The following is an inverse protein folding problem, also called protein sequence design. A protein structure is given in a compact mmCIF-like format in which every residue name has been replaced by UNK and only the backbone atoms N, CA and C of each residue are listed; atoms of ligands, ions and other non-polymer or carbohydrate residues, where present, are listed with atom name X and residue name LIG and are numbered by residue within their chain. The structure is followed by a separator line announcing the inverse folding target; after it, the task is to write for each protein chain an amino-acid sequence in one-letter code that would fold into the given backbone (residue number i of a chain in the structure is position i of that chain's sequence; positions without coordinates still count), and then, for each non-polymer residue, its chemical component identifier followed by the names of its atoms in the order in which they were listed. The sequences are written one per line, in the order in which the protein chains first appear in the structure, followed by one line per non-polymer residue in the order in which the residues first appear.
data_IF_433293482052
#
_entry.id   IF_433293482052
#
_cell.length_a   1.000
_cell.length_b   1.000
_cell.length_c   1.000
_cell.angle_alpha   90.00
_cell.angle_beta   90.00
_cell.angle_gamma   90.00
#
_symmetry.space_group_name_H-M   'P 1'
#
loop_
_entity.id
_entity.type
_entity.pdbx_description
1 polymer ?
#
# COMPACT_ATOMS: atom_id res chain seq x y z
N UNK A 1 3.91 -8.34 8.83
CA UNK A 1 4.38 -8.14 7.42
C UNK A 1 4.85 -6.61 7.34
N UNK A 2 3.80 -5.40 7.61
CA UNK A 2 4.12 -4.33 7.46
C UNK A 2 5.29 -2.99 8.43
N UNK A 3 5.79 -4.17 9.29
CA UNK A 3 6.40 -3.31 10.38
C UNK A 3 7.73 -2.93 9.58
N UNK A 4 8.41 -4.45 8.59
CA UNK A 4 9.43 -4.92 7.54
C UNK A 4 9.09 -4.12 6.97
N UNK A 5 8.56 -3.65 6.13
CA UNK A 5 8.28 -3.52 4.73
C UNK A 5 8.58 -1.53 4.23
N UNK A 6 9.08 -1.32 3.18
CA UNK A 6 9.55 -0.01 3.19
C UNK A 6 7.96 0.39 2.22
N UNK A 7 7.10 -0.26 1.67
CA UNK A 7 5.97 -0.16 0.97
C UNK A 7 4.80 -1.61 0.75
N UNK A 8 3.35 -1.78 0.70
CA UNK A 8 2.89 -1.91 -0.06
C UNK A 8 1.93 -2.11 -0.58
N UNK A 9 1.90 -3.50 -1.59
CA UNK A 9 0.62 -2.99 -2.69
C UNK A 9 -0.58 -4.26 -2.46
N UNK A 10 -1.44 -4.05 -2.33
CA UNK A 10 -2.98 -4.93 -2.66
C UNK A 10 -2.83 -4.79 -4.18
N UNK A 11 -3.04 -6.39 -4.62
CA UNK A 11 -3.43 -6.62 -6.12
C UNK A 11 -5.38 -6.89 -5.95
N UNK A 12 -5.63 -7.04 -5.21
CA UNK A 12 -6.72 -7.68 -4.71
C UNK A 12 -7.16 -8.03 -3.38
N UNK A 13 -8.03 -7.78 -2.89
CA UNK A 13 -8.65 -7.58 -1.20
C UNK A 13 -10.03 -7.55 -1.79
N UNK A 14 -10.53 -9.04 -0.94
CA UNK A 14 -12.32 -9.11 -0.95
C UNK A 14 -12.75 -8.24 0.34
N UNK A 15 -14.37 -7.68 0.27
CA UNK A 15 -15.02 -7.33 0.96
C UNK A 15 -14.98 -7.30 2.44
N UNK A 16 -14.50 -8.53 2.94
CA UNK A 16 -14.09 -8.92 3.70
C UNK A 16 -12.57 -9.80 3.87
N UNK A 17 -12.23 -10.02 5.32
CA UNK A 17 -11.13 -11.01 5.28
C UNK A 17 -9.46 -10.41 6.10
N UNK A 18 -8.64 -10.89 5.73
CA UNK A 18 -6.95 -10.72 6.18
C UNK A 18 -6.38 -9.03 5.71
N UNK A 19 -6.45 -8.96 4.08
CA UNK A 19 -5.88 -8.21 3.16
C UNK A 19 -6.72 -6.71 3.23
N UNK A 20 -8.46 -6.61 3.67
CA UNK A 20 -8.54 -5.44 4.02
C UNK A 20 -8.22 -5.14 5.41
N UNK A 21 -8.74 -5.77 6.07
CA UNK A 21 -8.31 -5.36 7.43
C UNK A 21 -7.13 -5.14 8.29
N UNK A 22 -6.25 -5.99 7.18
CA UNK A 22 -4.52 -5.14 7.41
C UNK A 22 -4.16 -4.17 6.57
N UNK A 23 -4.65 -3.86 5.59
CA UNK A 23 -4.44 -2.65 4.54
C UNK A 23 -5.14 -1.38 5.44
N UNK A 24 -6.17 -1.79 5.62
CA UNK A 24 -7.43 -0.23 6.61
C UNK A 24 -6.58 -0.44 7.85
N UNK A 25 -5.76 -0.90 8.73
CA UNK A 25 -5.03 -0.81 10.00
C UNK A 25 -3.56 -0.11 9.53
N UNK A 26 -3.28 -0.14 8.07
CA UNK A 26 -2.02 0.45 7.96
C UNK A 26 -2.08 1.44 7.82
N UNK A 27 -3.28 2.15 6.64
CA UNK A 27 -3.67 3.38 6.20
C UNK A 27 -4.27 4.05 7.73
N UNK A 28 -4.76 3.70 8.35
CA UNK A 28 -5.08 4.46 9.67
C UNK A 28 -4.41 4.76 10.43
N UNK A 29 -2.95 4.05 10.89
CA UNK A 29 -1.87 4.34 11.12
C UNK A 29 -0.64 4.77 10.38
N UNK A 30 -0.75 4.98 9.24
CA UNK A 30 -0.05 5.63 8.48
C UNK A 30 1.50 4.88 8.62
N UNK A 31 1.53 3.38 9.12
CA UNK A 31 2.53 3.03 8.99
C UNK A 31 3.47 2.90 7.74
N UNK A 32 2.93 2.85 6.30
CA UNK A 32 3.89 3.15 5.44
C UNK A 32 2.44 3.51 4.06
N UNK A 33 3.19 3.50 2.87
CA UNK A 33 2.56 3.31 1.68
C UNK A 33 2.06 2.65 1.38
N UNK A 34 0.42 2.27 1.01
CA UNK A 34 -0.39 1.20 1.02
C UNK A 34 -0.46 1.96 -0.81
N UNK A 35 -0.25 1.32 -1.74
CA UNK A 35 -0.81 1.16 -2.99
C UNK A 35 -1.83 0.05 -3.69
N UNK A 36 -2.64 0.27 -4.56
CA UNK A 36 -3.65 -0.39 -4.80
C UNK A 36 -3.38 -0.62 -6.53
N UNK A 37 -3.69 -2.06 -6.74
CA UNK A 37 -4.05 -2.23 -8.34
C UNK A 37 -5.32 -1.66 -8.98
N UNK A 38 -5.52 -0.74 -9.74
CA UNK A 38 -6.88 -0.82 -10.65
C UNK A 38 -7.41 -2.51 -10.79
N UNK A 39 -8.48 -2.76 -10.29
CA UNK A 39 -9.13 -3.86 -11.19
C UNK A 39 -10.49 -3.79 -11.38
N UNK A 40 -11.11 -4.59 -12.28
CA UNK A 40 -12.74 -4.43 -12.62
C UNK A 40 -14.11 -5.35 -11.92
N UNK A 41 -13.02 -5.87 -10.32
CA UNK A 41 -13.65 -7.03 -10.12
C UNK A 41 -14.42 -6.25 -8.82
N UNK A 42 -16.14 -6.25 -9.33
CA UNK A 42 -17.29 -5.12 -8.13
C UNK A 42 -17.06 -5.87 -6.66
N UNK A 43 -16.42 -6.88 -6.64
CA UNK A 43 -16.34 -7.84 -4.96
C UNK A 43 -14.86 -7.16 -4.35
N UNK A 44 -14.17 -6.50 -5.17
CA UNK A 44 -13.17 -6.05 -4.57
C UNK A 44 -13.05 -4.91 -3.60
N UNK A 45 -12.50 -4.81 -2.91
CA UNK A 45 -12.75 -4.10 -1.68
C UNK A 45 -11.36 -3.17 -1.72
N UNK A 46 -10.79 -2.60 -3.31
CA UNK A 46 -9.65 -2.00 -3.35
C UNK A 46 -10.09 -0.47 -3.55
N UNK A 47 -11.24 -0.18 -4.03
CA UNK A 47 -11.99 1.33 -4.12
C UNK A 47 -11.72 2.00 -2.56
N UNK A 48 -12.24 0.75 -1.45
CA UNK A 48 -12.17 1.29 -0.13
C UNK A 48 -10.76 1.91 0.65
N UNK A 49 -10.38 0.78 -0.09
CA UNK A 49 -8.83 1.16 0.61
C UNK A 49 -8.16 2.46 -0.26
N UNK A 50 -8.89 2.94 -1.53
CA UNK A 50 -8.01 4.18 -1.66
C UNK A 50 -8.54 5.47 -0.98
N UNK A 51 -10.39 5.26 -0.88
CA UNK A 51 -10.90 6.11 -0.64
C UNK A 51 -10.47 6.50 1.06
N UNK A 52 -9.81 5.33 1.31
CA UNK A 52 -8.61 5.57 2.93
C UNK A 52 -7.59 6.09 2.70
N UNK A 53 -7.31 6.48 1.63
CA UNK A 53 -5.71 7.08 1.50
C UNK A 53 -4.72 6.35 0.95
N UNK A 54 -4.76 4.90 0.49
CA UNK A 54 -4.20 4.28 -0.32
C UNK A 54 -4.36 5.05 -1.71
N UNK A 55 -2.86 5.00 -2.71
CA UNK A 55 -2.91 5.44 -3.91
C UNK A 55 -3.64 4.48 -5.28
N UNK A 56 -3.73 4.59 -6.20
CA UNK A 56 -3.97 3.71 -7.08
C UNK A 56 -2.27 3.76 -8.15
N UNK A 57 -2.30 2.40 -8.27
CA UNK A 57 -0.73 2.09 -8.95
C UNK A 57 -1.62 1.09 -10.09
N UNK A 58 -1.09 1.43 -11.43
CA UNK A 58 -0.92 0.69 -12.43
C UNK A 58 0.32 -0.46 -12.93
N UNK A 59 1.54 -0.23 -11.77
CA UNK A 59 2.40 -0.41 -12.16
C UNK A 59 2.60 -1.59 -11.39
N UNK A 60 3.31 -2.56 -12.12
CA UNK A 60 4.07 -3.69 -11.90
C UNK A 60 4.53 -3.54 -10.04
N UNK A 61 4.12 -4.94 -9.14
CA UNK A 61 4.19 -4.65 -7.95
C UNK A 61 6.17 -4.56 -7.95
N UNK A 62 6.75 -4.99 -8.72
CA UNK A 62 8.24 -4.90 -8.75
C UNK A 62 8.49 -3.40 -9.52
N UNK A 63 7.95 -2.49 -9.73
CA UNK A 63 8.69 -1.26 -10.25
C UNK A 63 8.00 -0.51 -9.80
N UNK A 64 7.01 -0.38 -8.74
CA UNK A 64 5.89 0.18 -7.69
C UNK A 64 6.82 1.28 -6.59
N UNK A 65 7.04 2.72 -7.42
CA UNK A 65 7.79 3.91 -6.98
C UNK A 65 7.64 3.66 -5.48
N UNK A 66 8.41 3.40 -4.84
CA UNK A 66 8.40 3.87 -2.99
C UNK A 66 8.78 5.34 -3.00
N UNK A 67 7.50 5.82 -2.33
CA UNK A 67 7.68 7.19 -2.03
C UNK A 67 8.29 7.15 -0.35
N UNK A 68 9.45 7.33 0.01
CA UNK A 68 9.87 7.60 1.51
C UNK A 68 9.67 8.85 1.88
N UNK A 69 8.72 8.68 3.43
CA UNK A 69 8.81 10.45 3.48
C UNK A 69 10.03 11.10 3.82
N UNK A 70 10.41 12.29 3.06
CA UNK A 70 11.51 12.90 4.10
C UNK A 70 11.65 12.85 5.58
N UNK A 71 11.96 12.08 6.02
CA UNK A 71 12.33 11.62 7.49
C UNK A 71 13.76 12.54 7.83
N UNK A 72 13.88 13.63 8.15
CA UNK A 72 14.88 13.82 8.81
C UNK A 72 15.62 13.36 9.83
N UNK A 73 16.72 12.66 9.14
CA UNK A 73 17.64 11.78 9.77
C UNK A 73 17.98 10.25 9.88
N UNK A 74 16.96 9.57 8.82
CA UNK A 74 17.09 8.47 7.91
C UNK A 74 17.30 8.65 7.05
N UNK A 75 18.86 8.48 6.83
CA UNK A 75 19.46 8.30 5.56
C UNK A 75 19.65 6.77 5.29
N UNK A 76 18.33 6.44 4.60
CA UNK A 76 18.89 5.32 3.39
C UNK A 76 20.08 5.49 2.38
N UNK A 77 21.11 4.93 2.71
CA UNK A 77 22.20 4.49 1.70
C UNK A 77 21.59 3.90 0.60
N UNK A 78 21.34 4.66 -0.33
CA UNK A 78 20.82 3.96 -1.46
C UNK A 78 22.05 3.12 -1.87
N UNK A 79 21.68 1.96 -2.18
CA UNK A 79 22.56 0.90 -2.79
C UNK A 79 22.47 1.20 -4.16
N UNK A 80 23.50 1.24 -4.43
CA UNK A 80 24.05 1.66 -6.00
C UNK A 80 24.58 0.18 -6.72
#
# INVERSE_FOLDING_TARGET
IYCLAESAMVVRAGMTGGTITGAMEALKHQWLPVQVKPNQDMQSANSRLVENGASWSAEQAENVTIRLPDVPGLMYDRAL
#
